data_IF_568342041114
#
_entry.id   IF_568342041114
#
_cell.length_a   1.000
_cell.length_b   1.000
_cell.length_c   1.000
_cell.angle_alpha   90.00
_cell.angle_beta   90.00
_cell.angle_gamma   90.00
#
_symmetry.space_group_name_H-M   'P 1'
#
loop_
_entity.id
_entity.type
_entity.pdbx_description
1 polymer ?
#
# COMPACT_ATOMS: atom_id res chain seq x y z
N UNK A 1 -13.94 9.47 -1.29
CA UNK A 1 -14.67 8.57 -2.43
C UNK A 1 -14.72 6.98 -1.58
N UNK A 2 -14.13 6.95 -0.94
CA UNK A 2 -14.32 5.57 -0.28
C UNK A 2 -14.17 5.76 1.41
N UNK A 3 -15.12 5.06 1.73
CA UNK A 3 -15.30 5.50 3.79
C UNK A 3 -15.56 4.21 4.03
N UNK A 4 -15.17 3.74 5.13
CA UNK A 4 -15.06 2.20 5.87
C UNK A 4 -14.85 1.42 4.78
N UNK A 5 -15.97 0.30 4.44
CA UNK A 5 -14.89 -0.65 3.25
C UNK A 5 -16.07 -0.36 1.73
N UNK A 6 -16.60 0.53 1.41
CA UNK A 6 -17.36 1.43 0.49
C UNK A 6 -17.03 2.16 0.09
N UNK A 7 -16.99 2.02 -1.91
CA UNK A 7 -17.09 3.27 -2.37
C UNK A 7 -18.39 4.21 -2.86
N UNK A 8 -17.95 5.70 -2.74
CA UNK A 8 -18.97 6.17 -3.39
C UNK A 8 -19.58 6.62 -4.46
N UNK A 9 -20.62 5.76 -4.62
CA UNK A 9 -21.31 5.28 -6.29
C UNK A 9 -21.48 6.40 -6.76
N UNK A 10 -21.94 7.78 -6.75
CA UNK A 10 -21.81 8.92 -6.63
C UNK A 10 -20.69 9.50 -7.67
N UNK A 11 -19.64 9.65 -7.22
CA UNK A 11 -18.25 9.52 -7.78
C UNK A 11 -17.36 8.45 -8.38
N UNK A 12 -17.69 7.49 -7.76
CA UNK A 12 -17.19 5.66 -8.42
C UNK A 12 -17.86 5.12 -9.18
N UNK A 13 -18.49 5.58 -10.34
CA UNK A 13 -19.46 4.58 -10.95
C UNK A 13 -19.27 3.65 -11.92
N UNK A 14 -17.91 3.69 -12.18
CA UNK A 14 -16.70 3.07 -13.30
C UNK A 14 -15.63 2.93 -12.79
N UNK A 15 -14.46 1.77 -12.79
CA UNK A 15 -13.06 2.38 -12.76
C UNK A 15 -12.44 3.75 -13.42
N UNK A 16 -12.49 4.09 -14.42
CA UNK A 16 -12.23 5.36 -15.29
C UNK A 16 -13.04 6.65 -14.27
N UNK A 17 -13.94 6.62 -14.07
CA UNK A 17 -14.30 8.15 -13.55
C UNK A 17 -14.07 7.90 -12.11
N UNK A 18 -13.86 7.22 -11.25
CA UNK A 18 -13.38 7.04 -9.99
C UNK A 18 -12.14 7.61 -10.10
N UNK A 19 -11.06 7.12 -10.91
CA UNK A 19 -9.52 7.42 -10.53
C UNK A 19 -9.53 8.77 -10.81
N UNK A 20 -10.63 9.29 -12.15
CA UNK A 20 -10.77 10.82 -12.10
C UNK A 20 -11.24 11.42 -11.38
N UNK A 21 -12.46 11.11 -10.35
CA UNK A 21 -12.66 11.82 -9.66
C UNK A 21 -12.41 12.23 -8.38
N UNK A 22 -10.99 11.22 -7.59
CA UNK A 22 -10.83 10.82 -6.71
C UNK A 22 -9.63 11.51 -6.87
N UNK A 23 -8.79 11.66 -5.56
CA UNK A 23 -7.48 11.55 -5.05
C UNK A 23 -7.21 10.58 -3.40
N UNK A 24 -5.71 10.43 -3.77
CA UNK A 24 -5.03 10.33 -2.15
C UNK A 24 -4.30 10.90 -1.94
N UNK A 25 -4.78 11.49 -0.76
CA UNK A 25 -4.06 12.51 -0.03
C UNK A 25 -2.32 12.55 0.91
N UNK A 26 -1.84 13.38 1.72
CA UNK A 26 -0.78 13.10 2.47
C UNK A 26 -1.37 12.21 3.68
N UNK A 27 -0.33 11.83 4.21
CA UNK A 27 -0.53 10.92 5.63
C UNK A 27 0.40 12.14 6.77
N UNK A 28 -0.18 11.47 7.87
CA UNK A 28 0.04 11.72 9.06
C UNK A 28 0.62 10.97 9.53
N UNK A 29 1.67 10.20 9.51
CA UNK A 29 2.45 9.03 9.71
C UNK A 29 2.56 8.79 11.08
N UNK A 30 2.71 9.83 12.33
CA UNK A 30 2.73 9.28 13.79
C UNK A 30 1.46 9.83 14.42
N UNK A 31 0.85 10.19 14.14
CA UNK A 31 -0.74 10.64 14.69
C UNK A 31 -1.54 9.83 14.54
N UNK A 32 -1.79 9.50 13.32
CA UNK A 32 -2.87 8.74 12.16
C UNK A 32 -2.42 7.24 12.38
N UNK A 33 -1.06 7.43 11.82
CA UNK A 33 -0.44 5.27 11.52
C UNK A 33 0.76 4.85 12.84
N UNK A 34 0.99 6.02 13.41
CA UNK A 34 2.09 5.45 14.37
C UNK A 34 3.32 4.79 13.99
N UNK A 35 3.64 5.42 12.66
CA UNK A 35 4.84 5.05 11.95
C UNK A 35 5.81 6.22 12.60
N UNK A 36 6.87 6.09 13.03
CA UNK A 36 8.03 7.02 13.41
C UNK A 36 9.22 6.02 13.05
N UNK A 37 10.36 7.46 12.27
CA UNK A 37 11.49 6.76 12.36
C UNK A 37 12.57 7.46 12.76
N UNK A 38 13.43 6.66 13.38
CA UNK A 38 14.68 7.64 13.82
C UNK A 38 16.28 7.19 13.38
N UNK A 39 17.11 7.88 12.86
CA UNK A 39 18.12 7.38 11.94
C UNK A 39 18.10 6.15 11.16
N UNK A 40 18.40 5.41 11.17
CA UNK A 40 18.24 3.69 10.41
C UNK A 40 17.19 3.35 10.90
N UNK A 41 16.61 3.35 12.11
CA UNK A 41 15.14 2.62 12.46
C UNK A 41 14.01 3.20 11.99
N UNK A 42 12.98 2.31 11.41
CA UNK A 42 11.77 2.33 11.36
C UNK A 42 10.99 1.57 12.33
N UNK A 43 9.84 2.24 13.10
CA UNK A 43 9.21 1.43 13.95
C UNK A 43 7.46 1.68 13.17
N UNK A 44 6.90 0.30 13.47
CA UNK A 44 5.29 0.73 13.25
C UNK A 44 4.25 -0.22 13.82
N UNK A 45 3.55 0.69 14.29
CA UNK A 45 2.61 0.14 15.49
C UNK A 45 1.36 -0.17 15.14
N UNK A 46 1.05 -1.38 15.25
CA UNK A 46 -0.09 -2.44 14.78
C UNK A 46 -1.14 -1.75 14.77
N UNK A 47 -1.99 -0.86 15.97
CA UNK A 47 -3.10 -0.37 16.60
C UNK A 47 -2.61 1.38 16.80
N UNK A 48 -3.40 2.14 16.10
CA UNK A 48 -3.19 3.51 16.00
C UNK A 48 -4.25 4.43 16.33
N UNK A 49 -5.03 4.48 17.53
CA UNK A 49 -6.38 5.15 17.82
C UNK A 49 -6.04 6.90 17.99
N UNK A 50 -6.64 7.55 16.67
CA UNK A 50 -6.74 8.94 17.07
C UNK A 50 -8.41 9.19 17.47
N UNK A 51 -8.45 10.56 17.24
CA UNK A 51 -9.63 11.12 17.39
C UNK A 51 -11.04 10.73 16.84
N UNK A 52 -10.81 10.45 15.32
CA UNK A 52 -12.31 9.98 14.66
C UNK A 52 -12.19 8.78 14.02
N UNK A 53 -10.31 8.22 14.31
CA UNK A 53 -10.36 6.82 13.42
C UNK A 53 -9.55 6.08 14.51
N UNK A 54 -9.48 4.69 13.74
CA UNK A 54 -8.68 3.68 14.56
C UNK A 54 -8.21 3.24 13.36
N UNK A 55 -6.30 3.32 13.09
CA UNK A 55 -5.44 2.65 12.01
C UNK A 55 -5.28 1.30 12.66
N UNK A 56 -5.46 0.50 11.70
CA UNK A 56 -4.60 -1.00 12.15
C UNK A 56 -3.84 -1.27 10.91
N UNK A 57 -2.19 -1.69 11.51
CA UNK A 57 -1.55 -2.17 10.55
C UNK A 57 -0.72 -1.23 9.90
N UNK A 58 0.41 -0.99 8.56
CA UNK A 58 0.74 -0.45 7.57
C UNK A 58 1.85 -0.84 6.53
N UNK A 59 1.69 -0.34 5.73
CA UNK A 59 2.84 -1.26 4.32
C UNK A 59 3.16 0.20 3.82
N UNK A 60 4.64 0.51 4.14
CA UNK A 60 5.62 1.38 3.79
C UNK A 60 6.48 0.77 2.54
N UNK A 61 7.17 1.66 1.80
CA UNK A 61 8.17 1.48 0.48
C UNK A 61 9.27 2.50 0.97
N UNK A 62 10.65 1.78 1.16
CA UNK A 62 11.90 2.64 0.96
C UNK A 62 11.74 3.58 -0.40
N UNK A 63 11.60 4.70 -0.02
CA UNK A 63 11.76 5.93 -1.08
C UNK A 63 13.42 6.61 -1.45
N UNK A 64 13.92 6.64 -3.15
CA UNK A 64 15.39 6.85 -2.50
C UNK A 64 15.17 8.37 -2.89
N UNK A 65 14.09 9.03 -3.46
CA UNK A 65 13.51 10.42 -3.70
C UNK A 65 12.44 10.54 -3.56
N UNK A 66 11.88 12.17 -3.40
CA UNK A 66 10.48 12.34 -3.18
C UNK A 66 9.47 11.58 -4.21
N UNK A 67 9.95 11.00 -5.32
CA UNK A 67 8.90 10.78 -6.84
C UNK A 67 9.50 9.42 -7.15
N UNK A 68 9.99 8.55 -7.09
CA UNK A 68 10.83 7.75 -6.91
C UNK A 68 11.04 6.45 -5.54
N UNK A 69 10.66 4.87 -6.06
CA UNK A 69 11.00 3.89 -4.79
C UNK A 69 12.49 3.42 -5.08
N UNK A 70 12.80 3.63 -3.73
CA UNK A 70 14.68 2.89 -3.90
C UNK A 70 14.49 1.53 -4.68
N UNK A 71 15.71 1.02 -5.80
CA UNK A 71 15.18 0.05 -6.28
C UNK A 71 16.11 -1.28 -6.23
N UNK A 72 16.21 -2.32 -6.27
CA UNK A 72 17.32 -3.17 -5.12
C UNK A 72 17.38 -4.27 -6.57
N UNK A 73 18.23 -4.49 -6.99
CA UNK A 73 18.52 -5.09 -8.09
C UNK A 73 19.54 -6.40 -7.84
N UNK A 74 19.11 -7.89 -6.99
CA UNK A 74 19.68 -8.93 -6.61
C UNK A 74 20.68 -9.34 -7.56
N UNK A 75 21.33 -9.26 -8.26
CA UNK A 75 22.55 -9.84 -9.90
C UNK A 75 23.58 -10.21 -9.26
N UNK A 76 23.95 -11.71 -8.75
CA UNK A 76 25.29 -11.64 -8.79
C UNK A 76 25.26 -11.98 -7.04
N UNK A 77 26.59 -11.38 -6.89
CA UNK A 77 27.15 -11.66 -5.12
C UNK A 77 26.77 -10.80 -4.41
N UNK A 78 25.20 -10.52 -4.19
CA UNK A 78 24.66 -9.40 -3.53
C UNK A 78 24.35 -9.99 -2.00
N UNK A 79 24.66 -9.46 -0.64
CA UNK A 79 23.49 -9.43 0.33
C UNK A 79 22.90 -8.33 0.21
N UNK A 80 21.88 -8.85 1.25
CA UNK A 80 20.84 -7.72 2.19
C UNK A 80 20.48 -8.12 3.41
N UNK A 81 21.02 -7.45 4.66
CA UNK A 81 21.12 -7.21 5.30
C UNK A 81 20.06 -6.15 6.52
N UNK A 82 19.19 -6.66 7.74
CA UNK A 82 18.85 -5.50 8.56
C UNK A 82 18.51 -6.38 9.97
N UNK A 83 18.74 -5.20 11.15
CA UNK A 83 18.21 -5.76 12.67
C UNK A 83 16.72 -5.65 12.42
N UNK A 84 15.83 -6.76 13.60
CA UNK A 84 14.71 -6.36 13.33
C UNK A 84 14.21 -6.73 14.77
N UNK A 85 13.34 -6.26 15.55
CA UNK A 85 13.11 -6.35 16.59
C UNK A 85 11.48 -6.50 16.90
N UNK A 86 10.88 -7.94 16.94
CA UNK A 86 10.20 -8.26 17.15
C UNK A 86 9.83 -8.98 18.75
N UNK A 87 9.93 -8.43 19.64
CA UNK A 87 9.68 -8.86 20.58
C UNK A 87 8.54 -8.39 21.59
N UNK A 88 8.01 -7.35 20.81
CA UNK A 88 6.40 -6.78 21.09
C UNK A 88 5.64 -7.69 20.02
N UNK A 89 5.68 -8.05 18.83
CA UNK A 89 4.64 -8.80 18.07
C UNK A 89 4.28 -10.35 18.67
N UNK A 90 2.94 -10.33 18.91
CA UNK A 90 2.62 -11.76 19.18
C UNK A 90 1.79 -12.40 18.33
N UNK A 91 1.62 -13.72 18.85
CA UNK A 91 1.26 -14.17 17.73
C UNK A 91 -0.11 -14.13 17.07
N UNK A 92 0.00 -14.43 15.74
CA UNK A 92 -1.22 -13.93 15.10
C UNK A 92 -1.43 -12.65 14.32
N UNK A 93 0.16 -12.00 14.31
CA UNK A 93 0.90 -10.80 13.87
C UNK A 93 1.88 -10.98 12.57
N UNK A 94 2.26 -10.30 11.81
CA UNK A 94 3.33 -10.58 10.74
C UNK A 94 4.15 -8.96 11.01
N UNK A 95 5.25 -9.06 11.07
CA UNK A 95 5.83 -8.13 10.98
C UNK A 95 6.99 -8.26 9.33
N UNK A 96 7.00 -7.80 8.29
CA UNK A 96 7.30 -8.29 7.57
C UNK A 96 8.39 -7.70 6.77
N UNK A 97 8.89 -7.64 5.81
CA UNK A 97 10.23 -7.04 5.08
C UNK A 97 10.38 -7.83 3.78
N UNK A 98 9.97 -7.49 2.71
CA UNK A 98 9.96 -8.22 1.04
C UNK A 98 10.12 -7.63 0.21
N UNK A 99 10.07 -7.91 -0.93
CA UNK A 99 10.70 -7.21 -2.34
C UNK A 99 9.57 -7.61 -3.36
N UNK A 100 9.23 -6.61 -3.86
CA UNK A 100 8.06 -7.23 -5.00
C UNK A 100 8.65 -6.13 -6.45
N UNK A 101 8.50 -6.55 -7.35
CA UNK A 101 8.60 -6.41 -8.67
C UNK A 101 7.64 -5.16 -9.29
N UNK A 102 7.43 -4.01 -8.15
CA UNK A 102 6.89 -3.10 -8.60
C UNK A 102 7.49 -2.00 -9.50
N UNK A 103 6.93 -1.24 -10.22
CA UNK A 103 7.43 0.00 -11.12
C UNK A 103 8.15 1.43 -10.11
N UNK A 104 8.99 1.72 -10.46
CA UNK A 104 9.61 2.62 -9.40
C UNK A 104 9.36 3.62 -9.36
N UNK A 105 8.56 4.37 -10.39
CA UNK A 105 7.45 5.58 -10.11
C UNK A 105 5.88 5.48 -9.95
N UNK A 106 5.90 4.07 -9.49
CA UNK A 106 4.50 3.35 -8.79
C UNK A 106 3.60 3.23 -9.91
N UNK A 107 4.11 2.97 -11.43
CA UNK A 107 3.18 3.01 -12.28
C UNK A 107 2.93 4.09 -13.10
N UNK A 108 3.55 5.84 -12.69
CA UNK A 108 3.23 7.19 -13.53
C UNK A 108 3.46 7.30 -15.05
N UNK A 109 4.20 6.55 -15.49
CA UNK A 109 5.13 6.50 -16.96
C UNK A 109 3.97 5.65 -17.21
N UNK A 110 3.63 4.85 -16.67
CA UNK A 110 3.31 3.34 -17.74
C UNK A 110 1.35 3.45 -17.77
N UNK A 111 0.95 4.52 -16.71
CA UNK A 111 -1.05 4.28 -16.20
C UNK A 111 -0.83 6.04 -16.56
N UNK A 112 -1.28 6.69 -17.40
CA UNK A 112 -1.36 8.27 -17.85
C UNK A 112 -2.50 8.67 -16.74
N UNK A 113 -3.40 7.68 -16.59
CA UNK A 113 -4.15 8.27 -14.89
C UNK A 113 -4.10 8.53 -13.81
N UNK A 114 -2.51 7.70 -13.34
CA UNK A 114 -2.06 7.61 -12.18
C UNK A 114 -1.52 8.98 -12.20
N UNK A 115 -1.56 9.71 -11.46
CA UNK A 115 -1.06 10.90 -11.15
C UNK A 115 -0.56 11.09 -9.89
N UNK A 116 -0.54 10.37 -8.63
CA UNK A 116 0.38 10.32 -7.80
C UNK A 116 1.36 9.61 -7.57
N UNK A 117 1.94 7.75 -8.45
CA UNK A 117 3.05 7.69 -8.37
C UNK A 117 3.49 7.25 -7.13
N UNK A 118 5.01 7.36 -7.03
CA UNK A 118 5.45 6.67 -5.46
C UNK A 118 5.46 7.24 -4.73
N UNK A 119 5.31 8.83 -4.90
CA UNK A 119 5.17 9.96 -3.78
C UNK A 119 4.04 9.62 -2.50
N UNK A 120 3.36 8.63 -3.11
CA UNK A 120 1.76 8.72 -3.12
C UNK A 120 1.69 6.94 -2.56
N UNK A 121 2.56 6.26 -2.69
CA UNK A 121 2.62 4.96 -2.52
C UNK A 121 1.70 3.84 -3.60
N UNK A 122 1.54 4.55 -5.04
CA UNK A 122 1.06 3.66 -5.25
C UNK A 122 2.10 2.83 -6.61
N UNK A 123 0.64 1.30 -7.17
CA UNK A 123 1.91 0.83 -7.74
C UNK A 123 1.57 -0.81 -7.19
N UNK A 124 1.24 -0.74 -6.10
CA UNK A 124 1.72 -2.08 -4.94
C UNK A 124 0.82 -3.66 -6.20
N UNK A 125 1.67 -4.52 -5.90
CA UNK A 125 1.45 -5.58 -6.53
C UNK A 125 2.00 -7.14 -5.55
N UNK A 126 2.45 -8.27 -5.76
CA UNK A 126 2.56 -9.03 -5.10
C UNK A 126 2.14 -10.39 -5.92
N UNK A 127 2.92 -11.83 -4.93
CA UNK A 127 2.44 -13.38 -5.95
C UNK A 127 1.02 -13.42 -5.62
N UNK A 128 0.28 -13.08 -4.47
CA UNK A 128 -1.28 -13.25 -4.30
C UNK A 128 -2.02 -12.67 -5.60
N UNK A 129 -1.44 -11.36 -6.26
CA UNK A 129 -2.65 -10.67 -7.04
C UNK A 129 -3.43 -10.00 -6.18
N UNK A 130 -3.23 -9.46 -5.24
CA UNK A 130 -4.09 -8.51 -4.34
C UNK A 130 -5.57 -7.85 -4.97
N UNK A 131 -6.79 -8.15 -4.73
CA UNK A 131 -7.85 -7.72 -5.38
C UNK A 131 -8.45 -6.65 -4.59
N UNK A 132 -7.91 -6.32 -3.18
CA UNK A 132 -8.04 -5.23 -2.43
C UNK A 132 -7.70 -4.12 -2.10
N UNK A 133 -6.60 -4.35 -3.37
CA UNK A 133 -6.47 -2.65 -3.67
C UNK A 133 -7.08 -1.90 -4.74
N UNK A 134 -7.24 -0.84 -4.07
CA UNK A 134 -8.46 0.45 -4.02
C UNK A 134 -8.00 1.37 -5.26
N UNK A 135 -6.92 1.33 -6.46
CA UNK A 135 -6.46 1.47 -7.41
C UNK A 135 -5.49 0.73 -7.53
N UNK A 136 -5.78 0.27 -9.14
CA UNK A 136 -4.83 -0.62 -10.01
C UNK A 136 -4.86 -0.03 -11.26
N UNK A 137 -3.57 -0.25 -11.92
CA UNK A 137 -3.06 0.34 -13.45
C UNK A 137 -3.52 1.87 -13.83
N UNK A 138 -3.70 2.44 -12.54
CA UNK A 138 -4.56 4.27 -12.92
C UNK A 138 -5.77 4.03 -12.91
N UNK A 139 -6.52 2.71 -12.46
CA UNK A 139 -8.31 3.04 -12.40
C UNK A 139 -8.60 2.80 -10.93
N UNK A 140 -9.53 3.40 -10.64
CA UNK A 140 -10.47 2.69 -8.93
C UNK A 140 -10.63 1.20 -9.45
N UNK A 141 -10.66 -0.06 -8.33
CA UNK A 141 -11.03 -0.59 -8.54
C UNK A 141 -12.32 -0.95 -8.07
N UNK A 142 -13.55 -0.32 -8.17
CA UNK A 142 -15.09 -0.26 -7.63
C UNK A 142 -15.83 -1.45 -8.46
N UNK A 143 -15.24 -1.72 -10.08
CA UNK A 143 -16.38 -2.51 -10.50
C UNK A 143 -16.23 -4.06 -10.07
N UNK A 144 -17.38 -4.51 -9.49
CA UNK A 144 -17.65 -5.99 -8.96
C UNK A 144 -17.07 -5.88 -6.95
N UNK A 145 -16.97 -4.45 -6.81
CA UNK A 145 -16.60 -4.16 -5.43
C UNK A 145 -16.97 -5.29 -4.26
N UNK A 146 -16.70 -6.23 -3.99
CA UNK A 146 -17.76 -6.46 -2.49
C UNK A 146 -16.66 -6.72 -1.35
N UNK A 147 -17.43 -6.04 -0.16
CA UNK A 147 -16.93 -5.56 0.97
C UNK A 147 -16.68 -6.90 2.20
N UNK A 148 -15.54 -6.84 2.74
CA UNK A 148 -15.32 -7.78 3.36
C UNK A 148 -16.32 -7.90 4.59
N UNK A 149 -16.08 -9.46 5.03
CA UNK A 149 -17.18 -9.90 5.85
C UNK A 149 -16.18 -9.55 7.35
N UNK A 150 -14.98 -9.39 7.35
CA UNK A 150 -14.41 -9.13 8.85
C UNK A 150 -13.19 -8.56 8.75
N UNK A 151 -13.50 -7.49 7.91
CA UNK A 151 -12.61 -5.83 8.38
C UNK A 151 -13.41 -4.54 7.39
N UNK A 152 -14.06 -4.22 8.84
CA UNK A 152 -14.50 -2.74 8.33
C UNK A 152 -14.18 -1.55 7.56
N UNK A 153 -12.62 -2.21 6.84
CA UNK A 153 -11.86 -1.07 6.15
C UNK A 153 -11.58 -1.64 4.75
N UNK A 154 -11.78 -3.00 4.37
CA UNK A 154 -11.03 -3.36 3.07
C UNK A 154 -12.47 -4.67 3.03
N UNK A 155 -12.08 -4.51 1.25
CA UNK A 155 -13.12 -5.51 1.11
C UNK A 155 -12.47 -5.96 -1.04
N UNK A 156 -12.72 -6.26 -2.25
CA UNK A 156 -12.22 -6.77 -2.98
C UNK A 156 -12.93 -6.52 -4.24
N UNK A 157 -12.10 -5.80 -5.16
CA UNK A 157 -12.73 -5.33 -6.62
C UNK A 157 -12.30 -6.32 -7.71
N UNK A 158 -12.91 -5.84 -8.93
CA UNK A 158 -13.05 -7.05 -10.13
C UNK A 158 -11.47 -7.16 -10.51
N UNK A 159 -10.60 -6.38 -10.39
CA UNK A 159 -9.14 -6.66 -10.80
C UNK A 159 -8.11 -6.89 -9.45
N UNK A 160 -7.10 -7.65 -9.68
CA UNK A 160 -5.62 -8.00 -9.13
C UNK A 160 -4.60 -7.14 -9.65
N UNK A 161 -3.84 -7.08 -8.49
CA UNK A 161 -2.59 -6.59 -8.91
C UNK A 161 -0.98 -7.44 -8.73
N UNK A 162 -0.52 -7.90 -10.12
CA UNK A 162 0.39 -9.24 -9.69
C UNK A 162 1.72 -8.87 -10.00
N UNK A 163 2.76 -9.27 -9.37
CA UNK A 163 4.30 -9.86 -10.06
C UNK A 163 5.14 -10.35 -9.21
N UNK A 164 6.52 -10.44 -9.42
CA UNK A 164 7.32 -11.44 -8.43
C UNK A 164 7.43 -10.43 -7.13
N UNK A 165 7.43 -11.88 -6.09
CA UNK A 165 7.59 -11.46 -4.48
C UNK A 165 9.14 -12.24 -4.10
N UNK A 166 9.65 -11.63 -3.09
CA UNK A 166 11.10 -12.41 -2.38
C UNK A 166 10.56 -12.07 -0.98
N UNK A 167 10.20 -12.78 -0.64
CA UNK A 167 9.48 -12.38 1.41
C UNK A 167 11.19 -12.89 1.71
N UNK A 168 11.69 -11.88 2.49
CA UNK A 168 13.14 -12.36 3.11
C UNK A 168 12.50 -12.40 4.83
N UNK A 169 11.61 -12.08 4.96
CA UNK A 169 10.78 -12.09 6.53
C UNK A 169 9.71 -11.78 6.66
#
# INVERSE_FOLDING_TARGET
CYTGNEWNTTSCKDNKSCAANCAVDGADYKGTYGITASGNSLQLKFVTKGSYSTNIGSRTYLMKDDTTYEMFKFTGNHEFTFDVDLSNLPCGLNGALYFVSMDADGGLKKYSTNKAGAKYGTGYCDAQCPRDLKFINGEGNVEGWTQSSNDANAGVGGHGSCCAEMDIW
#
